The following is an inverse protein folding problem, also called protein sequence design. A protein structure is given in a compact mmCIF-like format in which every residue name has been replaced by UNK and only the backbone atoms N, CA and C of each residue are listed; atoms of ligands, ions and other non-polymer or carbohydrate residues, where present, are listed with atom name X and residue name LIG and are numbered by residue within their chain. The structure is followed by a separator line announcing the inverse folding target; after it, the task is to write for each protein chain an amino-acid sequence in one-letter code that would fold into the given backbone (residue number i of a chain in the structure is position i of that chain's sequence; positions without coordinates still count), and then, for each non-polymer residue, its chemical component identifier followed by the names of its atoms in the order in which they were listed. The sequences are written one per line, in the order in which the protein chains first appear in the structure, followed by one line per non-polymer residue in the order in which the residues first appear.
data_IF_964148219259
#
_entry.id   IF_964148219259
#
_cell.length_a   1.000
_cell.length_b   1.000
_cell.length_c   1.000
_cell.angle_alpha   90.00
_cell.angle_beta   90.00
_cell.angle_gamma   90.00
#
_symmetry.space_group_name_H-M   'P 1'
#
loop_
_entity.id
_entity.type
_entity.pdbx_description
1 polymer ?
#
# COMPACT_ATOMS: atom_id res chain seq x y z
N UNK A 1 -40.35 35.36 23.79
CA UNK A 1 -40.13 35.04 22.29
C UNK A 1 -38.92 36.70 21.69
N UNK A 2 -38.98 37.41 22.40
CA UNK A 2 -37.98 38.40 21.98
C UNK A 2 -36.19 37.72 22.07
N UNK A 3 -35.92 37.43 23.22
CA UNK A 3 -34.60 36.89 23.62
C UNK A 3 -34.09 35.55 22.37
N UNK A 4 -34.94 35.11 22.19
CA UNK A 4 -34.60 33.83 20.86
C UNK A 4 -34.38 34.77 19.47
N UNK A 5 -35.30 36.00 19.00
CA UNK A 5 -35.18 36.36 18.18
C UNK A 5 -33.65 37.40 17.94
N UNK A 6 -33.70 38.12 19.19
CA UNK A 6 -31.83 38.70 19.43
C UNK A 6 -30.91 37.99 19.34
N UNK A 7 -30.72 36.28 19.75
CA UNK A 7 -29.94 35.64 19.80
C UNK A 7 -29.80 35.24 18.47
N UNK A 8 -30.88 35.06 17.67
CA UNK A 8 -30.30 34.68 16.29
C UNK A 8 -30.04 35.34 15.35
N UNK A 9 -30.18 36.56 15.50
CA UNK A 9 -29.33 38.28 14.79
C UNK A 9 -27.75 37.98 14.84
N UNK A 10 -27.37 37.83 16.41
CA UNK A 10 -26.18 38.06 17.10
C UNK A 10 -25.30 36.70 16.66
N UNK A 11 -26.13 35.60 16.15
CA UNK A 11 -25.48 34.51 15.95
C UNK A 11 -24.63 34.25 14.81
N UNK A 12 -23.47 33.49 14.90
CA UNK A 12 -22.81 32.86 13.20
C UNK A 12 -23.43 32.17 12.83
N UNK A 13 -24.39 31.43 12.84
CA UNK A 13 -24.89 30.49 12.20
C UNK A 13 -26.26 31.33 11.42
N UNK A 14 -25.50 31.37 10.32
CA UNK A 14 -26.23 31.64 8.94
C UNK A 14 -27.11 31.54 8.74
N UNK A 15 -28.13 30.51 8.79
CA UNK A 15 -29.25 30.46 8.32
C UNK A 15 -30.04 30.99 9.69
N UNK A 16 -30.02 30.38 10.54
CA UNK A 16 -30.62 31.09 11.99
C UNK A 16 -31.38 32.15 11.91
N UNK A 17 -30.70 33.14 11.43
CA UNK A 17 -31.31 34.74 11.41
C UNK A 17 -32.21 34.33 10.32
N UNK A 18 -32.04 33.73 9.71
CA UNK A 18 -32.80 33.98 8.49
C UNK A 18 -34.51 33.19 8.81
N UNK A 19 -34.30 31.89 9.48
CA UNK A 19 -35.09 31.10 9.74
C UNK A 19 -36.34 32.12 10.95
N UNK A 20 -35.77 32.80 11.75
CA UNK A 20 -36.45 33.38 12.67
C UNK A 20 -37.26 34.89 12.47
N UNK A 21 -36.50 35.49 11.75
CA UNK A 21 -36.82 37.08 10.60
C UNK A 21 -37.65 36.68 9.62
N UNK A 22 -37.75 36.13 8.50
CA UNK A 22 -38.57 35.63 7.54
C UNK A 22 -39.87 34.92 7.66
N UNK A 23 -40.42 35.45 6.40
CA UNK A 23 -42.12 34.72 6.61
C UNK A 23 -42.04 33.26 6.36
N UNK A 24 -43.02 32.99 6.80
CA UNK A 24 -43.39 31.68 7.43
C UNK A 24 -42.81 30.77 6.24
N UNK A 25 -43.28 30.45 4.86
CA UNK A 25 -42.60 30.10 3.87
C UNK A 25 -41.48 29.90 3.55
N UNK A 26 -40.62 30.88 3.41
CA UNK A 26 -39.28 31.68 3.39
C UNK A 26 -38.49 30.78 4.62
N UNK A 27 -39.17 31.07 5.80
CA UNK A 27 -37.92 30.65 7.35
C UNK A 27 -37.97 28.95 6.90
N UNK A 28 -39.46 28.18 6.37
CA UNK A 28 -39.24 26.54 5.95
C UNK A 28 -38.42 26.34 5.11
N UNK A 29 -37.98 27.15 3.73
CA UNK A 29 -37.20 26.60 2.96
C UNK A 29 -35.79 26.86 3.11
N UNK A 30 -35.21 27.85 4.17
CA UNK A 30 -33.91 28.21 5.11
C UNK A 30 -33.85 26.75 6.21
N UNK A 31 -34.51 26.36 7.23
CA UNK A 31 -34.96 25.22 7.45
C UNK A 31 -34.66 24.08 7.15
N UNK A 32 -35.26 24.18 6.02
CA UNK A 32 -34.85 22.73 4.96
C UNK A 32 -33.23 22.33 4.29
N UNK A 33 -33.07 23.84 4.33
CA UNK A 33 -31.48 23.90 3.79
C UNK A 33 -30.42 23.60 5.03
N UNK A 34 -30.76 24.41 6.03
CA UNK A 34 -30.19 24.04 7.06
C UNK A 34 -29.79 22.56 7.55
N UNK A 35 -31.49 22.00 7.71
CA UNK A 35 -31.11 20.65 7.85
C UNK A 35 -30.29 19.71 7.21
N UNK A 36 -30.44 20.05 5.92
CA UNK A 36 -29.80 19.35 4.87
C UNK A 36 -27.72 19.52 4.78
N UNK A 37 -27.85 20.76 5.28
CA UNK A 37 -26.38 21.08 5.42
C UNK A 37 -25.50 20.64 6.61
N UNK A 38 -26.48 20.65 7.87
CA UNK A 38 -26.04 19.90 8.75
C UNK A 38 -25.82 18.42 8.87
N UNK A 39 -26.83 17.42 7.93
CA UNK A 39 -27.14 16.57 7.67
C UNK A 39 -25.18 16.33 6.94
N UNK A 40 -25.30 17.17 6.12
CA UNK A 40 -23.92 16.93 4.93
C UNK A 40 -22.13 17.20 5.81
N UNK A 41 -22.53 17.86 6.60
CA UNK A 41 -21.61 18.76 8.02
C UNK A 41 -21.38 17.06 8.99
N UNK A 42 -22.15 16.39 9.12
CA UNK A 42 -22.56 14.99 9.71
C UNK A 42 -21.86 14.01 9.64
N UNK A 43 -21.83 13.58 8.20
CA UNK A 43 -22.04 12.44 7.12
C UNK A 43 -20.10 12.58 7.02
N UNK A 44 -19.75 14.26 6.26
CA UNK A 44 -18.46 14.61 6.08
C UNK A 44 -17.58 14.22 7.19
N UNK A 45 -17.91 15.02 8.31
CA UNK A 45 -16.93 15.01 9.44
C UNK A 45 -16.76 13.65 9.94
N UNK A 46 -17.82 12.24 9.64
CA UNK A 46 -17.38 11.35 10.31
C UNK A 46 -16.66 10.30 9.29
N UNK A 47 -16.84 10.80 8.14
CA UNK A 47 -16.18 10.10 6.94
C UNK A 47 -14.48 10.71 7.82
N UNK A 48 -14.30 11.94 7.53
CA UNK A 48 -12.80 12.37 7.62
C UNK A 48 -12.16 11.64 9.20
N UNK A 49 -13.07 11.51 10.15
CA UNK A 49 -13.00 10.91 11.30
C UNK A 49 -12.39 9.31 11.09
N UNK A 50 -13.23 8.29 10.57
CA UNK A 50 -13.03 7.18 9.90
C UNK A 50 -11.68 7.09 9.46
N UNK A 51 -11.54 7.87 8.21
CA UNK A 51 -10.24 8.34 7.46
C UNK A 51 -8.88 8.30 7.94
N UNK A 52 -9.05 9.25 9.53
CA UNK A 52 -8.44 9.48 10.01
C UNK A 52 -7.52 8.31 10.71
N UNK A 53 -8.25 7.20 11.41
CA UNK A 53 -8.45 6.73 12.16
C UNK A 53 -7.71 5.14 11.49
N UNK A 54 -8.04 5.32 10.15
CA UNK A 54 -7.46 4.18 9.16
C UNK A 54 -5.93 4.71 8.76
N UNK A 55 -5.53 5.59 9.01
CA UNK A 55 -3.74 5.71 9.17
C UNK A 55 -3.22 5.51 7.48
N UNK A 56 -4.51 6.20 6.62
CA UNK A 56 -3.76 6.08 5.47
C UNK A 56 -2.68 6.62 5.26
N UNK A 57 -1.69 5.89 4.34
CA UNK A 57 -0.20 5.91 4.05
C UNK A 57 -0.12 6.12 2.67
N UNK A 58 0.54 7.38 2.03
CA UNK A 58 0.59 7.40 0.38
C UNK A 58 2.49 7.38 0.56
N UNK A 59 2.82 6.78 -0.18
CA UNK A 59 4.17 6.79 -0.54
C UNK A 59 4.42 7.66 -2.12
N UNK A 60 5.22 8.84 -1.89
CA UNK A 60 6.10 9.96 -3.02
C UNK A 60 7.09 9.38 -2.92
N UNK A 61 7.20 8.49 -4.48
CA UNK A 61 8.24 8.26 -5.04
C UNK A 61 9.32 9.27 -5.93
N UNK A 62 9.80 10.16 -5.17
CA UNK A 62 11.18 10.85 -6.00
C UNK A 62 12.40 10.15 -6.37
N UNK A 63 12.81 10.55 -7.28
CA UNK A 63 14.38 10.33 -7.99
C UNK A 63 14.90 11.47 -7.44
N UNK A 64 15.89 11.41 -6.75
CA UNK A 64 16.60 11.78 -6.35
C UNK A 64 18.22 11.66 -6.12
N UNK A 65 19.16 12.66 -7.08
CA UNK A 65 20.66 12.48 -7.44
C UNK A 65 21.40 12.16 -6.37
N UNK A 66 21.24 11.58 -5.27
CA UNK A 66 22.14 11.33 -4.01
C UNK A 66 23.68 10.36 -4.33
N UNK A 67 24.60 10.68 -3.72
CA UNK A 67 25.66 9.50 -3.58
C UNK A 67 24.85 8.51 -2.72
N UNK A 68 25.22 7.31 -4.00
CA UNK A 68 24.89 6.42 -3.22
C UNK A 68 25.90 5.16 -2.79
N UNK A 69 25.69 4.24 -1.94
CA UNK A 69 26.69 3.49 -0.87
C UNK A 69 26.47 2.36 -2.61
N UNK A 70 28.27 1.61 -2.76
CA UNK A 70 27.94 0.91 -3.17
C UNK A 70 27.46 -0.06 -2.80
N UNK A 71 27.17 -1.27 -3.40
CA UNK A 71 25.66 -2.12 -2.99
C UNK A 71 26.86 -3.61 -2.54
N UNK A 72 26.22 -4.10 -1.64
CA UNK A 72 27.03 -5.68 -1.48
C UNK A 72 26.59 -6.52 -3.09
N UNK A 73 27.68 -6.98 -3.60
CA UNK A 73 27.78 -7.61 -4.43
C UNK A 73 27.95 -8.84 -4.17
N UNK A 74 27.15 -9.83 -3.93
CA UNK A 74 27.32 -11.62 -4.04
C UNK A 74 27.23 -12.44 -5.36
N UNK A 75 28.26 -13.43 -5.62
CA UNK A 75 28.13 -14.02 -6.70
C UNK A 75 28.47 -15.49 -6.05
N UNK A 76 27.72 -16.43 -6.81
CA UNK A 76 27.67 -17.67 -6.54
C UNK A 76 28.02 -18.47 -8.01
N UNK A 77 29.10 -19.63 -7.84
CA UNK A 77 29.26 -20.52 -8.65
C UNK A 77 27.75 -21.50 -9.15
N UNK A 78 27.98 -21.60 -10.41
CA UNK A 78 26.43 -21.67 -11.28
C UNK A 78 26.19 -23.90 -10.42
N UNK A 79 28.10 -24.12 -10.45
CA UNK A 79 28.41 -25.71 -10.09
C UNK A 79 28.26 -25.65 -8.68
N UNK A 80 27.36 -26.51 -8.21
CA UNK A 80 26.92 -26.17 -6.57
C UNK A 80 27.81 -27.10 -5.84
N UNK A 81 28.55 -28.06 -6.55
CA UNK A 81 29.64 -28.75 -5.79
C UNK A 81 31.06 -29.14 -7.22
N UNK A 82 31.97 -28.87 -6.21
CA UNK A 82 33.21 -29.39 -6.50
C UNK A 82 33.73 -30.42 -6.74
N UNK A 83 33.87 -30.80 -7.92
CA UNK A 83 34.38 -32.41 -8.37
C UNK A 83 35.27 -33.40 -7.55
N UNK A 84 36.19 -32.38 -6.91
CA UNK A 84 37.03 -33.18 -6.48
C UNK A 84 36.56 -33.67 -5.18
N UNK A 85 35.75 -32.46 -4.62
CA UNK A 85 35.56 -32.77 -3.20
C UNK A 85 34.03 -34.24 -3.22
N UNK A 86 33.38 -34.47 -4.12
CA UNK A 86 32.71 -35.41 -4.64
C UNK A 86 33.08 -36.85 -4.60
N UNK A 87 34.54 -36.67 -5.39
CA UNK A 87 35.12 -37.76 -5.21
C UNK A 87 35.99 -38.28 -3.71
N UNK A 88 36.49 -37.26 -3.10
CA UNK A 88 37.09 -37.28 -1.80
C UNK A 88 36.29 -37.92 -0.78
N UNK A 89 35.27 -37.41 -1.03
CA UNK A 89 33.86 -37.44 0.43
C UNK A 89 33.32 -38.69 0.36
N UNK A 90 33.30 -39.71 1.37
CA UNK A 90 32.18 -40.83 0.97
C UNK A 90 30.57 -40.65 1.10
N UNK A 91 30.50 -39.67 1.52
CA UNK A 91 29.16 -38.80 2.00
C UNK A 91 28.19 -38.77 0.75
N UNK A 92 29.77 -38.40 -0.76
CA UNK A 92 28.89 -38.46 -1.72
C UNK A 92 29.30 -39.65 -3.15
N UNK A 93 29.88 -40.65 -2.26
CA UNK A 93 29.82 -41.87 -2.97
C UNK A 93 28.65 -42.52 -3.67
N UNK A 94 27.39 -41.95 -3.74
CA UNK A 94 26.39 -42.38 -4.66
C UNK A 94 26.59 -41.14 -6.06
N UNK A 95 27.02 -40.27 -5.36
CA UNK A 95 26.99 -39.03 -6.39
C UNK A 95 28.16 -39.27 -7.53
N UNK A 96 28.94 -39.27 -6.75
CA UNK A 96 30.56 -39.69 -7.47
C UNK A 96 30.08 -41.12 -8.64
N UNK A 97 29.47 -41.80 -8.53
CA UNK A 97 29.44 -43.11 -8.91
C UNK A 97 28.37 -42.92 -10.33
N UNK A 98 27.38 -41.96 -9.58
CA UNK A 98 26.51 -41.60 -10.80
C UNK A 98 27.00 -41.11 -11.82
N UNK A 99 27.87 -39.92 -11.60
CA UNK A 99 28.46 -39.08 -12.05
C UNK A 99 29.78 -39.93 -13.59
N UNK A 100 30.48 -40.88 -12.63
CA UNK A 100 31.24 -41.30 -13.80
C UNK A 100 30.37 -42.44 -14.27
N UNK A 101 28.93 -42.80 -14.21
CA UNK A 101 28.03 -43.89 -15.50
C UNK A 101 27.86 -42.75 -16.08
N UNK A 102 27.37 -41.58 -16.05
CA UNK A 102 27.16 -40.84 -17.08
C UNK A 102 27.94 -40.45 -18.17
N UNK A 103 28.97 -39.76 -17.42
CA UNK A 103 30.67 -40.17 -18.37
C UNK A 103 30.72 -40.84 -19.23
N UNK A 104 30.93 -42.15 -18.39
CA UNK A 104 30.96 -43.26 -20.03
C UNK A 104 30.25 -43.28 -20.89
N UNK A 105 28.56 -43.23 -20.18
CA UNK A 105 28.13 -43.27 -21.36
C UNK A 105 27.46 -42.37 -22.50
N UNK A 106 28.30 -40.97 -22.29
CA UNK A 106 28.82 -39.58 -23.18
C UNK A 106 29.97 -40.03 -23.82
N UNK A 107 30.74 -40.73 -23.38
CA UNK A 107 32.02 -40.96 -24.33
C UNK A 107 31.86 -42.43 -25.28
N UNK A 108 30.83 -43.35 -24.42
CA UNK A 108 30.08 -44.47 -25.61
C UNK A 108 29.56 -43.64 -26.42
N UNK A 109 28.55 -42.74 -26.24
CA UNK A 109 27.53 -42.03 -27.59
C UNK A 109 28.85 -41.43 -28.38
N UNK A 110 29.68 -40.47 -27.88
CA UNK A 110 30.42 -40.42 -28.92
C UNK A 110 31.31 -41.00 -29.85
N UNK A 111 31.82 -42.43 -29.46
CA UNK A 111 32.13 -43.00 -30.46
C UNK A 111 31.48 -44.15 -31.21
N UNK A 112 30.16 -43.97 -31.04
CA UNK A 112 28.79 -44.32 -31.61
C UNK A 112 28.44 -43.79 -32.82
N UNK A 113 28.40 -42.29 -32.78
CA UNK A 113 28.66 -41.53 -33.65
C UNK A 113 29.12 -41.02 -34.78
N UNK A 114 30.69 -41.26 -34.70
CA UNK A 114 32.07 -41.71 -35.46
C UNK A 114 31.84 -43.15 -36.60
#
# INVERSE_FOLDING_TARGET
KRVFIDYARWCTVVCLNKIVTSVKWVAAIYAIIFVVMLGLFIFITTNLIMKYFKYPSSTELTIDVQSQKFPHFSFCNENPLKRSIVDSDPAFAPISKLMKQFEQLEQKAILADD
#
